data_IF_631812999290
#
_entry.id   IF_631812999290
#
_cell.length_a   1.000
_cell.length_b   1.000
_cell.length_c   1.000
_cell.angle_alpha   90.00
_cell.angle_beta   90.00
_cell.angle_gamma   90.00
#
_symmetry.space_group_name_H-M   'P 1'
#
loop_
_entity.id
_entity.type
_entity.pdbx_description
1 polymer ?
2 non-polymer ?
3 water ?
#
# COMPACT_ATOMS: atom_id res chain seq x y z
N UNK A 1 0.23 -30.91 8.08
CA UNK A 1 -1.19 -31.12 8.51
C UNK A 1 -2.21 -30.80 7.42
N UNK A 2 -3.36 -30.21 7.80
CA UNK A 2 -4.38 -29.86 6.81
C UNK A 2 -4.02 -28.61 6.00
N UNK A 3 -4.62 -28.48 4.82
CA UNK A 3 -4.50 -27.27 4.02
C UNK A 3 -5.39 -26.15 4.55
N UNK A 4 -4.80 -24.99 4.81
CA UNK A 4 -5.50 -23.95 5.55
C UNK A 4 -5.85 -22.75 4.69
N UNK A 5 -5.75 -22.91 3.37
CA UNK A 5 -5.96 -21.79 2.44
C UNK A 5 -7.30 -21.10 2.64
N UNK A 6 -8.37 -21.89 2.72
CA UNK A 6 -9.72 -21.38 2.79
C UNK A 6 -10.00 -20.62 4.09
N UNK A 7 -9.37 -21.07 5.18
CA UNK A 7 -9.42 -20.38 6.46
C UNK A 7 -8.69 -19.04 6.44
N UNK A 8 -7.62 -18.95 5.66
CA UNK A 8 -6.85 -17.72 5.50
C UNK A 8 -7.62 -16.66 4.71
N UNK A 9 -8.24 -17.07 3.61
CA UNK A 9 -9.03 -16.15 2.77
C UNK A 9 -10.29 -15.68 3.49
N UNK A 10 -10.73 -16.44 4.48
CA UNK A 10 -11.89 -16.03 5.29
C UNK A 10 -11.51 -15.01 6.35
N UNK A 11 -10.24 -14.97 6.75
CA UNK A 11 -9.77 -14.06 7.80
C UNK A 11 -8.33 -13.60 7.53
N UNK A 12 -8.10 -12.95 6.37
CA UNK A 12 -6.74 -12.72 5.86
C UNK A 12 -5.85 -11.86 6.75
N UNK A 13 -6.46 -10.95 7.50
CA UNK A 13 -5.72 -10.05 8.39
C UNK A 13 -5.42 -10.64 9.75
N UNK A 14 -6.32 -11.47 10.24
CA UNK A 14 -6.27 -11.88 11.64
C UNK A 14 -5.91 -13.35 11.84
N UNK A 15 -5.99 -14.13 10.76
CA UNK A 15 -5.76 -15.57 10.85
C UNK A 15 -4.48 -15.94 11.60
N UNK A 16 -3.39 -15.23 11.31
CA UNK A 16 -2.10 -15.59 11.87
C UNK A 16 -1.98 -15.24 13.36
N UNK A 17 -2.32 -14.02 13.71
CA UNK A 17 -2.26 -13.57 15.10
C UNK A 17 -3.20 -14.34 16.03
N UNK A 18 -4.33 -14.80 15.50
CA UNK A 18 -5.31 -15.56 16.27
C UNK A 18 -4.79 -16.94 16.64
N UNK A 19 -4.10 -17.57 15.69
CA UNK A 19 -3.50 -18.88 15.90
C UNK A 19 -2.28 -18.77 16.81
N UNK A 20 -1.50 -17.71 16.62
CA UNK A 20 -0.38 -17.38 17.49
C UNK A 20 -0.82 -17.22 18.94
N UNK A 21 -1.97 -16.57 19.13
CA UNK A 21 -2.51 -16.31 20.46
C UNK A 21 -2.97 -17.62 21.09
N UNK A 22 -3.62 -18.45 20.27
CA UNK A 22 -4.04 -19.79 20.69
C UNK A 22 -2.86 -20.64 21.13
N UNK A 23 -1.77 -20.57 20.37
CA UNK A 23 -0.61 -21.43 20.58
C UNK A 23 0.42 -20.83 21.56
N UNK A 24 0.23 -19.57 21.95
CA UNK A 24 1.17 -18.85 22.80
C UNK A 24 2.57 -18.72 22.20
N UNK A 25 2.64 -18.44 20.89
CA UNK A 25 3.91 -18.35 20.17
C UNK A 25 3.84 -17.26 19.10
N UNK A 26 5.01 -16.79 18.65
CA UNK A 26 5.05 -15.78 17.59
C UNK A 26 5.14 -16.40 16.18
N UNK A 27 5.17 -17.72 16.12
CA UNK A 27 5.27 -18.43 14.84
C UNK A 27 4.58 -19.79 14.87
N UNK A 28 4.05 -20.21 13.72
CA UNK A 28 3.49 -21.54 13.55
C UNK A 28 3.63 -22.06 12.11
N UNK A 29 3.79 -23.38 11.99
CA UNK A 29 3.85 -24.07 10.72
C UNK A 29 2.43 -24.30 10.19
N UNK A 30 2.21 -24.01 8.91
CA UNK A 30 0.91 -24.26 8.29
C UNK A 30 1.11 -24.67 6.83
N UNK A 31 0.06 -24.53 6.01
CA UNK A 31 0.11 -24.90 4.61
C UNK A 31 -0.88 -24.06 3.80
N UNK A 32 -0.37 -23.31 2.82
CA UNK A 32 -1.21 -22.50 1.95
C UNK A 32 -0.98 -22.87 0.51
N UNK A 33 -2.07 -22.85 -0.25
CA UNK A 33 -2.21 -23.62 -1.48
C UNK A 33 -1.87 -25.06 -1.10
N UNK A 34 -0.70 -25.54 -1.52
CA UNK A 34 -0.30 -26.88 -1.07
C UNK A 34 1.08 -26.87 -0.42
N UNK A 35 1.68 -25.68 -0.33
CA UNK A 35 3.00 -25.49 0.25
C UNK A 35 2.96 -25.36 1.77
N UNK A 36 3.81 -26.11 2.45
CA UNK A 36 4.11 -25.84 3.84
C UNK A 36 4.55 -24.38 4.01
N UNK A 37 3.94 -23.67 4.95
CA UNK A 37 4.25 -22.26 5.17
C UNK A 37 4.52 -22.00 6.65
N UNK A 38 5.68 -21.43 6.96
CA UNK A 38 5.92 -20.89 8.29
C UNK A 38 5.31 -19.50 8.34
N UNK A 39 4.47 -19.27 9.36
CA UNK A 39 3.85 -17.97 9.58
C UNK A 39 4.52 -17.30 10.77
N UNK A 40 4.93 -16.05 10.58
CA UNK A 40 5.62 -15.30 11.62
C UNK A 40 4.88 -14.00 11.91
N UNK A 41 5.11 -13.50 13.11
CA UNK A 41 4.45 -12.31 13.63
C UNK A 41 5.40 -11.74 14.68
N UNK A 42 5.56 -10.42 14.69
CA UNK A 42 6.34 -9.77 15.74
C UNK A 42 7.64 -9.19 15.23
N UNK A 43 8.28 -8.41 16.08
CA UNK A 43 9.44 -7.61 15.70
C UNK A 43 10.64 -8.51 15.49
N UNK A 44 10.81 -9.50 16.37
CA UNK A 44 11.89 -10.47 16.19
C UNK A 44 11.73 -11.29 14.90
N UNK A 45 10.52 -11.78 14.64
CA UNK A 45 10.17 -12.44 13.38
C UNK A 45 10.44 -11.55 12.15
N UNK A 46 10.00 -10.31 12.21
CA UNK A 46 10.19 -9.36 11.11
C UNK A 46 11.67 -9.19 10.78
N UNK A 47 12.48 -9.10 11.83
CA UNK A 47 13.91 -8.87 11.68
C UNK A 47 14.63 -10.02 11.00
N UNK A 48 14.31 -11.25 11.37
CA UNK A 48 14.85 -12.39 10.62
C UNK A 48 14.28 -12.47 9.21
N UNK A 49 13.02 -12.07 9.03
CA UNK A 49 12.38 -12.09 7.71
C UNK A 49 13.11 -11.16 6.75
N UNK A 50 13.60 -10.02 7.25
CA UNK A 50 14.34 -9.06 6.43
C UNK A 50 15.84 -9.30 6.32
N UNK A 51 16.32 -10.39 6.92
CA UNK A 51 17.71 -10.80 6.74
C UNK A 51 17.86 -11.44 5.35
N UNK A 52 18.51 -10.71 4.44
CA UNK A 52 18.68 -11.17 3.06
C UNK A 52 19.70 -12.29 2.90
N UNK A 53 20.37 -12.67 3.98
CA UNK A 53 21.23 -13.84 3.89
C UNK A 53 20.39 -15.10 4.17
N UNK A 54 19.17 -14.89 4.63
CA UNK A 54 18.30 -16.01 4.95
C UNK A 54 17.00 -16.04 4.14
N UNK A 55 16.64 -14.92 3.51
CA UNK A 55 15.38 -14.84 2.76
C UNK A 55 15.52 -14.19 1.39
N UNK A 56 14.83 -14.80 0.43
CA UNK A 56 14.78 -14.39 -0.97
C UNK A 56 13.35 -14.19 -1.41
N UNK A 57 13.14 -13.27 -2.35
CA UNK A 57 11.80 -13.08 -2.90
C UNK A 57 11.62 -13.79 -4.24
N UNK A 58 12.72 -14.11 -4.90
CA UNK A 58 12.68 -14.77 -6.21
C UNK A 58 11.71 -15.94 -6.27
N UNK A 59 10.70 -15.84 -7.13
CA UNK A 59 9.73 -16.90 -7.34
C UNK A 59 8.76 -17.19 -6.20
N UNK A 60 8.84 -16.40 -5.13
CA UNK A 60 8.00 -16.61 -3.94
C UNK A 60 6.57 -16.14 -4.15
N UNK A 61 6.34 -15.25 -5.13
CA UNK A 61 5.02 -14.67 -5.36
C UNK A 61 4.08 -15.52 -6.21
N UNK A 62 2.96 -15.95 -5.61
CA UNK A 62 1.86 -16.65 -6.31
C UNK A 62 1.45 -15.90 -7.59
N UNK A 63 1.41 -16.63 -8.70
CA UNK A 63 1.18 -16.03 -10.01
C UNK A 63 -0.08 -15.15 -10.11
N UNK A 64 -1.13 -15.47 -9.35
CA UNK A 64 -2.37 -14.69 -9.36
C UNK A 64 -2.14 -13.22 -9.01
N UNK A 65 -1.20 -12.99 -8.11
CA UNK A 65 -0.83 -11.63 -7.71
C UNK A 65 -0.06 -10.91 -8.82
N UNK A 66 0.88 -11.62 -9.47
CA UNK A 66 1.64 -11.10 -10.60
C UNK A 66 0.72 -10.57 -11.70
N UNK A 67 -0.26 -11.40 -12.09
CA UNK A 67 -1.15 -11.11 -13.20
C UNK A 67 -2.26 -10.12 -12.84
N UNK A 68 -2.25 -9.59 -11.61
CA UNK A 68 -3.20 -8.54 -11.25
C UNK A 68 -2.52 -7.42 -10.49
N UNK A 69 -2.26 -7.66 -9.21
CA UNK A 69 -1.71 -6.65 -8.34
C UNK A 69 -0.35 -6.10 -8.79
N UNK A 70 0.59 -6.97 -9.18
CA UNK A 70 2.00 -6.54 -9.18
C UNK A 70 2.63 -6.38 -10.56
N UNK A 71 2.10 -7.12 -11.53
CA UNK A 71 2.75 -7.33 -12.84
C UNK A 71 3.90 -8.33 -12.71
N UNK A 72 4.55 -8.62 -13.84
CA UNK A 72 5.68 -9.56 -13.91
C UNK A 72 6.98 -8.83 -14.27
N UNK A 73 8.08 -9.11 -13.55
CA UNK A 73 9.39 -8.49 -13.81
C UNK A 73 9.77 -7.27 -12.98
N UNK A 74 8.88 -6.91 -12.05
CA UNK A 74 9.07 -5.71 -11.24
C UNK A 74 9.99 -5.97 -10.07
N UNK A 75 10.35 -4.89 -9.37
CA UNK A 75 11.24 -4.90 -8.20
C UNK A 75 10.89 -5.89 -7.08
N UNK A 76 9.62 -6.22 -6.90
CA UNK A 76 9.18 -7.12 -5.82
C UNK A 76 9.75 -8.53 -5.96
N UNK A 77 10.06 -8.91 -7.19
CA UNK A 77 10.52 -10.26 -7.50
C UNK A 77 12.06 -10.34 -7.52
N UNK A 78 12.76 -9.26 -7.20
CA UNK A 78 14.24 -9.28 -7.33
C UNK A 78 14.96 -9.49 -6.00
N UNK A 79 16.15 -10.08 -6.07
CA UNK A 79 17.05 -10.22 -4.93
C UNK A 79 18.44 -9.63 -5.17
N UNK A 80 19.21 -9.48 -4.08
CA UNK A 80 20.63 -9.16 -4.18
C UNK A 80 20.89 -7.81 -4.85
N UNK A 81 22.02 -7.74 -5.55
CA UNK A 81 22.45 -6.52 -6.21
C UNK A 81 21.53 -6.09 -7.34
N UNK A 82 20.92 -7.05 -8.02
CA UNK A 82 19.92 -6.75 -9.02
C UNK A 82 18.79 -5.98 -8.33
N UNK A 83 18.35 -6.48 -7.18
CA UNK A 83 17.28 -5.79 -6.46
C UNK A 83 17.70 -4.41 -5.99
N UNK A 84 18.86 -4.31 -5.34
CA UNK A 84 19.29 -3.04 -4.79
C UNK A 84 19.42 -1.97 -5.85
N UNK A 85 19.93 -2.36 -7.01
CA UNK A 85 20.14 -1.38 -8.06
C UNK A 85 18.79 -0.91 -8.64
N UNK A 86 17.80 -1.81 -8.76
CA UNK A 86 16.44 -1.45 -9.15
C UNK A 86 15.70 -0.63 -8.09
N UNK A 87 15.87 -0.96 -6.80
CA UNK A 87 15.22 -0.23 -5.71
C UNK A 87 15.73 1.21 -5.62
N UNK A 88 17.02 1.39 -5.90
CA UNK A 88 17.59 2.73 -5.93
C UNK A 88 16.85 3.65 -6.91
N UNK A 89 16.45 3.13 -8.05
CA UNK A 89 15.65 3.87 -9.01
C UNK A 89 14.38 4.42 -8.32
N UNK A 90 13.70 3.61 -7.52
CA UNK A 90 12.51 4.07 -6.82
C UNK A 90 12.84 5.08 -5.73
N UNK A 91 13.87 4.79 -4.94
CA UNK A 91 14.30 5.68 -3.86
C UNK A 91 14.71 7.10 -4.30
N UNK A 92 15.34 7.22 -5.46
CA UNK A 92 15.71 8.53 -6.05
C UNK A 92 14.55 9.45 -6.36
N UNK A 93 13.36 8.88 -6.57
CA UNK A 93 12.13 9.64 -6.78
C UNK A 93 11.68 10.43 -5.55
N UNK A 94 12.04 9.95 -4.36
CA UNK A 94 11.43 10.40 -3.09
C UNK A 94 12.20 11.49 -2.35
N UNK A 95 12.62 12.55 -3.03
CA UNK A 95 13.24 13.66 -2.30
C UNK A 95 12.15 14.43 -1.55
N UNK A 96 12.49 15.10 -0.43
CA UNK A 96 11.47 15.85 0.31
C UNK A 96 10.70 16.85 -0.57
N UNK A 97 11.37 17.52 -1.47
CA UNK A 97 10.71 18.42 -2.41
C UNK A 97 9.82 17.72 -3.44
N UNK A 98 10.25 16.58 -3.97
CA UNK A 98 9.39 15.83 -4.89
C UNK A 98 8.17 15.28 -4.15
N UNK A 99 8.34 14.86 -2.90
CA UNK A 99 7.20 14.31 -2.17
C UNK A 99 6.21 15.45 -1.91
N UNK A 100 6.75 16.61 -1.55
CA UNK A 100 5.95 17.82 -1.33
C UNK A 100 5.14 18.20 -2.57
N UNK A 101 5.79 18.24 -3.73
CA UNK A 101 5.11 18.51 -4.99
C UNK A 101 3.91 17.59 -5.26
N UNK A 102 4.06 16.30 -4.97
CA UNK A 102 2.96 15.34 -5.17
C UNK A 102 1.81 15.62 -4.21
N UNK A 103 2.14 15.95 -2.96
CA UNK A 103 1.13 16.36 -1.97
C UNK A 103 0.37 17.61 -2.42
N UNK A 104 1.11 18.59 -2.93
CA UNK A 104 0.51 19.83 -3.42
C UNK A 104 -0.43 19.57 -4.60
N UNK A 105 0.00 18.71 -5.53
CA UNK A 105 -0.84 18.40 -6.69
C UNK A 105 -2.07 17.67 -6.22
N UNK A 106 -1.95 16.85 -5.18
CA UNK A 106 -3.10 16.09 -4.74
C UNK A 106 -4.12 16.97 -4.01
N UNK A 107 -3.65 17.93 -3.22
CA UNK A 107 -4.57 18.87 -2.59
C UNK A 107 -5.38 19.62 -3.64
N UNK A 108 -4.71 20.11 -4.68
CA UNK A 108 -5.38 20.84 -5.77
C UNK A 108 -6.48 20.00 -6.42
N UNK A 109 -6.18 18.75 -6.72
CA UNK A 109 -7.15 17.81 -7.31
C UNK A 109 -8.31 17.47 -6.37
N UNK A 110 -8.01 17.33 -5.09
CA UNK A 110 -9.08 17.15 -4.11
C UNK A 110 -10.01 18.36 -4.21
N UNK A 111 -9.44 19.56 -4.19
CA UNK A 111 -10.23 20.79 -4.21
C UNK A 111 -11.03 20.92 -5.51
N UNK A 112 -10.44 20.52 -6.63
CA UNK A 112 -11.16 20.56 -7.89
C UNK A 112 -12.34 19.59 -7.95
N UNK A 113 -12.26 18.48 -7.20
CA UNK A 113 -13.30 17.46 -7.21
C UNK A 113 -14.48 17.70 -6.27
N UNK A 114 -14.31 18.59 -5.30
CA UNK A 114 -15.37 18.89 -4.35
C UNK A 114 -16.65 19.44 -5.02
N UNK A 115 -16.53 20.41 -5.94
CA UNK A 115 -17.79 20.88 -6.53
C UNK A 115 -18.59 19.72 -7.12
N UNK A 116 -17.91 18.83 -7.85
CA UNK A 116 -18.50 17.58 -8.34
C UNK A 116 -19.26 16.83 -7.25
N UNK A 117 -18.61 16.67 -6.10
CA UNK A 117 -19.18 15.98 -4.94
C UNK A 117 -20.37 16.73 -4.34
N UNK A 118 -20.33 18.06 -4.39
CA UNK A 118 -21.41 18.90 -3.89
C UNK A 118 -22.68 18.71 -4.71
N UNK A 119 -22.54 18.78 -6.04
CA UNK A 119 -23.72 18.62 -6.88
C UNK A 119 -24.27 17.20 -6.81
N UNK A 120 -23.45 16.22 -6.42
CA UNK A 120 -23.93 14.86 -6.22
C UNK A 120 -24.86 14.66 -5.01
N UNK A 121 -24.75 15.52 -4.01
CA UNK A 121 -25.55 15.38 -2.80
C UNK A 121 -24.98 14.38 -1.81
N UNK A 122 -24.89 13.11 -2.21
CA UNK A 122 -24.35 12.03 -1.39
C UNK A 122 -23.28 11.29 -2.17
N UNK A 123 -22.14 11.04 -1.53
CA UNK A 123 -21.05 10.30 -2.17
C UNK A 123 -20.56 9.15 -1.31
N UNK A 124 -20.01 8.13 -1.97
CA UNK A 124 -19.21 7.13 -1.30
C UNK A 124 -17.79 7.68 -1.37
N UNK A 125 -17.27 8.11 -0.21
CA UNK A 125 -16.01 8.83 -0.13
C UNK A 125 -14.85 8.03 -0.74
N UNK A 126 -14.75 6.76 -0.36
CA UNK A 126 -13.76 5.86 -0.96
C UNK A 126 -13.81 5.87 -2.48
N UNK A 127 -14.99 5.73 -3.06
CA UNK A 127 -15.18 5.66 -4.52
C UNK A 127 -14.70 6.95 -5.19
N UNK A 128 -14.64 8.04 -4.44
CA UNK A 128 -14.38 9.34 -5.05
C UNK A 128 -12.89 9.73 -5.02
N UNK A 129 -12.06 8.90 -4.40
CA UNK A 129 -10.68 9.26 -4.13
C UNK A 129 -9.69 8.84 -5.22
N UNK A 130 -10.02 7.76 -5.93
CA UNK A 130 -9.18 7.15 -6.95
C UNK A 130 -8.80 8.08 -8.09
N UNK A 131 -9.76 8.85 -8.58
CA UNK A 131 -9.53 9.75 -9.69
C UNK A 131 -8.66 10.96 -9.35
N UNK A 132 -8.95 11.69 -8.25
CA UNK A 132 -8.01 12.75 -7.88
C UNK A 132 -6.58 12.22 -7.66
N UNK A 133 -6.46 11.06 -7.04
CA UNK A 133 -5.12 10.46 -6.82
C UNK A 133 -4.46 10.14 -8.15
N UNK A 134 -5.25 9.58 -9.07
CA UNK A 134 -4.74 9.24 -10.40
C UNK A 134 -4.27 10.48 -11.12
N UNK A 135 -5.12 11.51 -11.15
CA UNK A 135 -4.74 12.78 -11.76
C UNK A 135 -3.48 13.39 -11.11
N UNK A 136 -3.41 13.39 -9.78
CA UNK A 136 -2.22 13.90 -9.09
C UNK A 136 -0.95 13.13 -9.47
N UNK A 137 -0.98 11.81 -9.31
CA UNK A 137 0.22 11.00 -9.48
C UNK A 137 0.64 10.96 -10.95
N UNK A 138 -0.31 11.05 -11.88
CA UNK A 138 0.07 11.07 -13.30
C UNK A 138 0.87 12.31 -13.66
N UNK A 139 0.38 13.48 -13.22
CA UNK A 139 1.04 14.75 -13.49
C UNK A 139 2.41 14.80 -12.83
N UNK A 140 2.48 14.43 -11.55
CA UNK A 140 3.74 14.30 -10.83
C UNK A 140 4.76 13.39 -11.54
N UNK A 141 4.28 12.27 -12.08
CA UNK A 141 5.14 11.27 -12.68
C UNK A 141 5.44 11.55 -14.15
N UNK A 142 4.88 12.61 -14.71
CA UNK A 142 5.11 12.94 -16.12
C UNK A 142 4.33 12.04 -17.08
N UNK A 143 3.21 11.49 -16.62
CA UNK A 143 2.37 10.64 -17.46
C UNK A 143 1.24 11.52 -17.98
N UNK A 144 1.23 11.82 -19.28
CA UNK A 144 0.12 12.61 -19.82
C UNK A 144 -1.18 11.86 -19.54
N UNK A 145 -2.24 12.59 -19.22
CA UNK A 145 -3.52 11.98 -18.88
C UNK A 145 -4.64 12.91 -19.28
N UNK A 146 -5.15 12.80 -20.51
CA UNK A 146 -6.22 13.72 -20.92
C UNK A 146 -7.41 13.69 -19.96
N UNK A 147 -8.04 14.84 -19.79
CA UNK A 147 -9.18 15.04 -18.90
C UNK A 147 -10.28 13.97 -19.02
N UNK A 148 -10.67 13.65 -20.25
CA UNK A 148 -11.74 12.69 -20.52
C UNK A 148 -11.34 11.21 -20.36
N UNK A 149 -10.07 10.93 -20.08
CA UNK A 149 -9.60 9.57 -19.86
C UNK A 149 -9.31 9.30 -18.38
N UNK A 150 -9.21 10.37 -17.60
CA UNK A 150 -8.80 10.26 -16.19
C UNK A 150 -9.65 9.30 -15.38
N UNK A 151 -10.97 9.41 -15.51
CA UNK A 151 -11.94 8.53 -14.85
C UNK A 151 -11.69 7.06 -15.14
N UNK A 152 -11.46 6.72 -16.41
CA UNK A 152 -11.23 5.35 -16.85
C UNK A 152 -9.92 4.78 -16.32
N UNK A 153 -8.83 5.55 -16.42
CA UNK A 153 -7.53 5.11 -15.89
C UNK A 153 -7.59 4.90 -14.39
N UNK A 154 -8.30 5.78 -13.67
CA UNK A 154 -8.50 5.59 -12.23
C UNK A 154 -9.22 4.28 -11.95
N UNK A 155 -10.24 3.98 -12.76
CA UNK A 155 -11.01 2.75 -12.67
C UNK A 155 -10.14 1.53 -12.92
N UNK A 156 -9.23 1.65 -13.88
CA UNK A 156 -8.31 0.55 -14.18
C UNK A 156 -7.25 0.34 -13.10
N UNK A 157 -6.68 1.42 -12.57
CA UNK A 157 -5.73 1.31 -11.49
C UNK A 157 -6.40 0.73 -10.25
N UNK A 158 -7.61 1.18 -9.95
CA UNK A 158 -8.38 0.65 -8.80
C UNK A 158 -8.60 -0.85 -8.93
N UNK A 159 -9.06 -1.26 -10.12
CA UNK A 159 -9.31 -2.66 -10.42
C UNK A 159 -8.13 -3.59 -10.14
N UNK A 160 -6.90 -3.06 -10.15
CA UNK A 160 -5.73 -3.90 -9.91
C UNK A 160 -5.62 -4.36 -8.45
N UNK A 161 -6.11 -3.55 -7.52
CA UNK A 161 -6.06 -3.95 -6.12
C UNK A 161 -7.42 -4.19 -5.45
N UNK A 162 -8.49 -3.69 -6.03
CA UNK A 162 -9.79 -3.78 -5.38
C UNK A 162 -10.68 -4.86 -5.98
N UNK A 163 -10.30 -5.35 -7.15
CA UNK A 163 -10.89 -6.57 -7.70
C UNK A 163 -9.95 -7.80 -7.60
N UNK A 164 -8.79 -7.61 -6.96
CA UNK A 164 -7.73 -8.64 -6.86
C UNK A 164 -7.62 -9.33 -5.50
N UNK A 165 -7.72 -10.66 -5.52
CA UNK A 165 -7.80 -11.48 -4.33
C UNK A 165 -9.25 -11.78 -3.98
N UNK A 166 -10.10 -11.79 -5.00
CA UNK A 166 -11.55 -11.87 -4.84
C UNK A 166 -12.12 -13.23 -5.25
N UNK A 167 -13.09 -13.70 -4.47
CA UNK A 167 -13.76 -14.97 -4.74
C UNK A 167 -14.75 -14.91 -5.90
N UNK A 168 -14.91 -13.73 -6.51
CA UNK A 168 -15.92 -13.47 -7.56
C UNK A 168 -15.32 -13.30 -8.96
N UNK A 169 -16.18 -13.16 -10.01
CA UNK A 169 -15.71 -12.86 -11.38
C UNK A 169 -14.95 -11.53 -11.53
N UNK A 170 -14.72 -10.86 -10.41
CA UNK A 170 -13.98 -9.59 -10.35
C UNK A 170 -12.49 -9.80 -10.63
N UNK A 171 -12.05 -11.05 -10.47
CA UNK A 171 -10.66 -11.42 -10.75
C UNK A 171 -10.38 -11.32 -12.26
N UNK A 172 -11.41 -11.54 -13.07
CA UNK A 172 -11.31 -11.43 -14.52
C UNK A 172 -11.12 -9.98 -15.00
N UNK A 173 -11.86 -9.04 -14.41
CA UNK A 173 -11.68 -7.61 -14.71
C UNK A 173 -10.30 -7.12 -14.28
N UNK A 174 -9.81 -7.66 -13.17
CA UNK A 174 -8.51 -7.29 -12.63
C UNK A 174 -7.36 -7.69 -13.57
N UNK A 175 -7.46 -8.87 -14.16
CA UNK A 175 -6.47 -9.38 -15.11
C UNK A 175 -6.46 -8.60 -16.42
N UNK A 176 -7.63 -8.20 -16.89
CA UNK A 176 -7.77 -7.36 -18.08
C UNK A 176 -7.32 -5.94 -17.81
N UNK A 177 -7.62 -5.43 -16.62
CA UNK A 177 -7.16 -4.12 -16.18
C UNK A 177 -5.63 -4.07 -16.20
N UNK A 178 -5.02 -5.17 -15.78
CA UNK A 178 -3.55 -5.29 -15.77
C UNK A 178 -2.98 -5.25 -17.19
N UNK A 179 -3.60 -5.98 -18.11
CA UNK A 179 -3.12 -5.94 -19.51
C UNK A 179 -3.30 -4.55 -20.11
N UNK A 180 -4.43 -3.89 -19.80
CA UNK A 180 -4.69 -2.54 -20.29
C UNK A 180 -3.73 -1.51 -19.70
N UNK A 181 -3.49 -1.58 -18.40
CA UNK A 181 -2.63 -0.60 -17.72
C UNK A 181 -1.17 -0.83 -18.14
N UNK A 182 -0.77 -2.10 -18.28
CA UNK A 182 0.59 -2.44 -18.71
C UNK A 182 0.84 -1.92 -20.12
N UNK A 183 -0.13 -2.10 -21.01
CA UNK A 183 0.02 -1.63 -22.39
C UNK A 183 0.02 -0.10 -22.44
N UNK A 184 -0.77 0.54 -21.58
CA UNK A 184 -0.79 1.99 -21.52
C UNK A 184 0.57 2.55 -21.04
N UNK A 185 1.04 2.04 -19.91
CA UNK A 185 2.33 2.44 -19.36
C UNK A 185 3.47 2.17 -20.35
N UNK A 186 3.36 1.09 -21.10
CA UNK A 186 4.38 0.74 -22.09
C UNK A 186 4.41 1.76 -23.23
N UNK A 187 3.23 2.15 -23.73
CA UNK A 187 3.12 3.26 -24.67
C UNK A 187 3.72 4.56 -24.12
N UNK A 188 3.56 4.82 -22.83
CA UNK A 188 4.21 5.98 -22.22
C UNK A 188 5.74 5.87 -22.28
N UNK A 189 6.30 4.75 -21.78
CA UNK A 189 7.74 4.51 -21.86
C UNK A 189 8.28 4.67 -23.29
N UNK A 190 7.62 4.04 -24.28
CA UNK A 190 8.03 4.09 -25.68
C UNK A 190 8.04 5.51 -26.25
N UNK A 191 7.06 6.33 -25.89
CA UNK A 191 6.99 7.71 -26.35
C UNK A 191 8.07 8.57 -25.71
N UNK A 192 8.38 8.31 -24.44
CA UNK A 192 9.49 8.99 -23.79
C UNK A 192 10.81 8.63 -24.50
N UNK A 193 11.04 7.35 -24.77
CA UNK A 193 12.28 6.93 -25.46
C UNK A 193 12.37 7.42 -26.89
N UNK A 194 11.24 7.52 -27.58
CA UNK A 194 11.22 8.00 -28.96
C UNK A 194 11.21 9.52 -29.07
N UNK A 195 10.98 10.24 -27.98
CA UNK A 195 10.99 11.71 -28.00
C UNK A 195 9.64 12.37 -28.20
N UNK A 196 8.59 11.56 -28.29
CA UNK A 196 7.25 12.11 -28.55
C UNK A 196 6.57 12.55 -27.27
N UNK A 197 7.09 12.11 -26.12
CA UNK A 197 6.56 12.51 -24.82
C UNK A 197 7.64 13.22 -23.98
N UNK A 198 7.36 14.47 -23.63
CA UNK A 198 8.37 15.35 -23.05
C UNK A 198 8.45 15.37 -21.54
N UNK A 199 8.31 14.21 -20.92
CA UNK A 199 8.35 14.08 -19.46
C UNK A 199 9.63 14.71 -18.91
N UNK A 200 9.48 15.51 -17.85
CA UNK A 200 10.61 16.20 -17.25
C UNK A 200 11.61 15.26 -16.61
N UNK A 201 12.86 15.68 -16.60
CA UNK A 201 13.97 14.87 -16.07
C UNK A 201 13.87 14.49 -14.58
N UNK A 202 12.99 15.15 -13.83
CA UNK A 202 12.77 14.80 -12.42
C UNK A 202 11.59 13.87 -12.17
N UNK A 203 10.86 13.51 -13.23
CA UNK A 203 9.63 12.74 -13.09
C UNK A 203 9.86 11.22 -13.05
N UNK A 204 9.03 10.50 -12.30
CA UNK A 204 9.13 9.04 -12.24
C UNK A 204 9.17 8.37 -13.63
N UNK A 205 8.28 8.76 -14.53
CA UNK A 205 8.18 8.05 -15.81
C UNK A 205 9.49 8.22 -16.60
N UNK A 206 10.08 9.40 -16.52
CA UNK A 206 11.38 9.68 -17.12
C UNK A 206 12.47 8.84 -16.50
N UNK A 207 12.56 8.84 -15.17
CA UNK A 207 13.58 8.07 -14.48
C UNK A 207 13.43 6.59 -14.89
N UNK A 208 12.20 6.11 -14.96
CA UNK A 208 11.97 4.69 -15.26
C UNK A 208 12.28 4.41 -16.72
N UNK A 209 11.94 5.33 -17.62
CA UNK A 209 12.21 5.09 -19.06
C UNK A 209 13.68 5.06 -19.41
N UNK A 210 14.48 5.79 -18.65
CA UNK A 210 15.90 5.96 -18.93
C UNK A 210 16.80 5.25 -17.92
N UNK A 211 16.18 4.55 -16.98
CA UNK A 211 16.94 3.71 -16.06
C UNK A 211 17.81 2.73 -16.85
N UNK A 212 19.08 2.62 -16.45
CA UNK A 212 20.00 1.61 -16.96
C UNK A 212 20.22 0.58 -15.85
N UNK A 213 20.22 -0.69 -16.23
CA UNK A 213 20.47 -1.78 -15.29
C UNK A 213 21.95 -1.95 -15.05
N UNK A 214 22.38 -3.00 -14.35
CA UNK A 214 23.80 -3.23 -14.03
C UNK A 214 24.67 -3.53 -15.24
N UNK A 215 24.04 -3.74 -16.40
CA UNK A 215 24.79 -4.00 -17.63
C UNK A 215 24.71 -2.79 -18.55
N UNK A 216 24.22 -1.66 -18.03
CA UNK A 216 24.07 -0.42 -18.80
C UNK A 216 23.00 -0.56 -19.91
N UNK A 217 22.02 -1.44 -19.71
CA UNK A 217 20.90 -1.57 -20.64
C UNK A 217 19.64 -0.95 -20.08
N UNK A 218 18.89 -0.29 -20.95
CA UNK A 218 17.51 0.10 -20.64
C UNK A 218 16.68 -1.13 -20.21
N UNK A 219 15.73 -0.94 -19.30
CA UNK A 219 14.73 -1.97 -19.03
C UNK A 219 13.97 -2.26 -20.34
N UNK A 220 13.60 -3.51 -20.57
CA UNK A 220 12.68 -3.81 -21.65
C UNK A 220 11.41 -2.98 -21.45
N UNK A 221 10.81 -2.51 -22.54
CA UNK A 221 9.66 -1.60 -22.43
C UNK A 221 8.57 -2.17 -21.50
N UNK A 222 8.37 -3.48 -21.50
CA UNK A 222 7.34 -4.02 -20.59
C UNK A 222 7.72 -3.99 -19.12
N UNK A 223 8.99 -4.27 -18.80
CA UNK A 223 9.43 -4.22 -17.40
C UNK A 223 9.38 -2.75 -16.92
N UNK A 224 9.79 -1.81 -17.78
CA UNK A 224 9.70 -0.38 -17.45
C UNK A 224 8.24 -0.02 -17.18
N UNK A 225 7.32 -0.56 -17.99
CA UNK A 225 5.88 -0.31 -17.83
C UNK A 225 5.41 -0.80 -16.46
N UNK A 226 5.84 -2.01 -16.11
CA UNK A 226 5.45 -2.59 -14.83
C UNK A 226 5.98 -1.75 -13.65
N UNK A 227 7.20 -1.25 -13.75
CA UNK A 227 7.76 -0.39 -12.70
C UNK A 227 7.04 0.96 -12.60
N UNK A 228 6.66 1.55 -13.74
CA UNK A 228 5.83 2.76 -13.70
C UNK A 228 4.48 2.48 -13.01
N UNK A 229 3.81 1.37 -13.33
CA UNK A 229 2.56 1.03 -12.62
C UNK A 229 2.79 0.82 -11.13
N UNK A 230 3.99 0.38 -10.74
CA UNK A 230 4.39 0.27 -9.33
C UNK A 230 4.55 1.64 -8.64
N UNK A 231 4.50 2.73 -9.40
CA UNK A 231 4.37 4.07 -8.80
C UNK A 231 2.90 4.51 -8.84
N UNK A 232 2.25 4.37 -10.00
CA UNK A 232 0.88 4.83 -10.20
C UNK A 232 -0.14 4.08 -9.32
N UNK A 233 -0.14 2.77 -9.40
CA UNK A 233 -1.09 1.95 -8.65
C UNK A 233 -1.08 2.15 -7.12
N UNK A 234 0.09 1.98 -6.45
CA UNK A 234 0.04 2.11 -5.00
C UNK A 234 -0.29 3.54 -4.53
N UNK A 235 -0.07 4.55 -5.36
CA UNK A 235 -0.48 5.92 -5.01
C UNK A 235 -2.00 6.04 -4.95
N UNK A 236 -2.67 5.40 -5.91
CA UNK A 236 -4.14 5.37 -5.95
C UNK A 236 -4.68 4.57 -4.77
N UNK A 237 -3.94 3.54 -4.35
CA UNK A 237 -4.32 2.74 -3.19
C UNK A 237 -4.37 3.54 -1.88
N UNK A 238 -3.77 4.74 -1.86
CA UNK A 238 -3.85 5.59 -0.67
C UNK A 238 -5.31 5.98 -0.35
N UNK A 239 -6.21 5.79 -1.32
CA UNK A 239 -7.65 5.93 -1.12
C UNK A 239 -8.12 5.16 0.11
N UNK A 240 -7.54 3.99 0.34
CA UNK A 240 -7.89 3.18 1.49
C UNK A 240 -7.52 3.88 2.79
N UNK A 241 -6.30 4.39 2.86
CA UNK A 241 -5.83 5.11 4.05
C UNK A 241 -6.57 6.42 4.26
N UNK A 242 -6.92 7.11 3.19
CA UNK A 242 -7.71 8.32 3.32
C UNK A 242 -9.09 8.03 3.89
N UNK A 243 -9.71 6.96 3.42
CA UNK A 243 -10.99 6.49 3.95
C UNK A 243 -10.88 6.16 5.46
N UNK A 244 -9.76 5.57 5.86
CA UNK A 244 -9.54 5.24 7.27
C UNK A 244 -9.30 6.49 8.11
N UNK A 245 -8.74 7.53 7.50
CA UNK A 245 -8.59 8.82 8.16
C UNK A 245 -9.96 9.39 8.49
N UNK A 246 -10.86 9.40 7.51
CA UNK A 246 -12.23 9.85 7.74
C UNK A 246 -12.92 8.99 8.80
N UNK A 247 -12.68 7.67 8.75
CA UNK A 247 -13.27 6.72 9.69
C UNK A 247 -12.82 6.99 11.14
N UNK A 248 -11.55 7.28 11.34
CA UNK A 248 -11.02 7.58 12.67
C UNK A 248 -11.61 8.89 13.21
N UNK A 249 -11.70 9.90 12.34
CA UNK A 249 -12.33 11.16 12.73
C UNK A 249 -13.79 11.00 13.14
N UNK A 250 -14.37 9.85 12.81
CA UNK A 250 -15.80 9.63 13.02
C UNK A 250 -16.09 8.70 14.20
N UNK A 251 -15.20 7.77 14.47
CA UNK A 251 -15.45 6.72 15.47
C UNK A 251 -14.67 6.84 16.78
N UNK A 252 -13.67 7.72 16.83
CA UNK A 252 -12.82 7.84 18.02
C UNK A 252 -12.85 9.27 18.54
N UNK A 253 -13.29 9.40 19.80
CA UNK A 253 -13.55 10.69 20.41
C UNK A 253 -12.26 11.43 20.75
N UNK A 254 -12.29 12.75 20.60
CA UNK A 254 -11.14 13.62 20.84
C UNK A 254 -10.24 13.87 19.64
N UNK A 255 -10.24 12.93 18.68
CA UNK A 255 -9.34 13.02 17.54
C UNK A 255 -9.46 14.33 16.76
N UNK A 256 -10.68 14.69 16.39
CA UNK A 256 -10.92 15.92 15.63
C UNK A 256 -10.29 17.14 16.31
N UNK A 257 -10.69 17.40 17.55
CA UNK A 257 -10.26 18.58 18.30
C UNK A 257 -8.74 18.63 18.46
N UNK A 258 -8.14 17.49 18.76
CA UNK A 258 -6.69 17.41 18.87
C UNK A 258 -6.01 17.82 17.55
N UNK A 259 -6.53 17.31 16.43
CA UNK A 259 -6.01 17.67 15.12
C UNK A 259 -6.13 19.16 14.81
N UNK A 260 -7.28 19.75 15.14
CA UNK A 260 -7.53 21.16 14.88
C UNK A 260 -6.52 22.07 15.58
N UNK A 261 -6.33 21.85 16.89
CA UNK A 261 -5.56 22.75 17.73
C UNK A 261 -4.08 22.42 17.95
N UNK A 262 -3.72 21.13 17.92
CA UNK A 262 -2.34 20.72 18.17
C UNK A 262 -1.57 20.47 16.87
N UNK A 263 -0.55 21.29 16.58
CA UNK A 263 0.14 21.22 15.30
C UNK A 263 0.85 19.88 15.05
N UNK A 264 1.57 19.39 16.07
CA UNK A 264 2.35 18.15 15.98
C UNK A 264 1.53 16.86 15.99
N UNK A 265 0.21 16.99 16.15
CA UNK A 265 -0.68 15.85 16.27
C UNK A 265 -0.93 15.10 14.95
N UNK A 266 -0.98 15.83 13.85
CA UNK A 266 -1.25 15.26 12.53
C UNK A 266 -0.35 14.06 12.23
N UNK A 267 0.96 14.28 12.42
CA UNK A 267 1.99 13.28 12.20
C UNK A 267 1.78 12.03 13.07
N UNK A 268 1.43 12.24 14.34
CA UNK A 268 1.15 11.12 15.24
C UNK A 268 -0.09 10.37 14.77
N UNK A 269 -1.10 11.15 14.38
CA UNK A 269 -2.37 10.59 13.94
C UNK A 269 -2.24 9.70 12.68
N UNK A 270 -1.53 10.17 11.66
CA UNK A 270 -1.39 9.38 10.42
C UNK A 270 -0.58 8.11 10.67
N UNK A 271 0.42 8.20 11.54
CA UNK A 271 1.18 7.02 11.95
C UNK A 271 0.28 5.98 12.61
N UNK A 272 -0.57 6.40 13.53
CA UNK A 272 -1.48 5.52 14.24
C UNK A 272 -2.56 4.95 13.33
N UNK A 273 -3.04 5.75 12.38
CA UNK A 273 -3.88 5.19 11.32
C UNK A 273 -3.21 4.03 10.59
N UNK A 274 -1.94 4.18 10.23
CA UNK A 274 -1.24 3.09 9.54
C UNK A 274 -1.02 1.89 10.47
N UNK A 275 -0.78 2.14 11.75
CA UNK A 275 -0.58 1.04 12.70
C UNK A 275 -1.87 0.29 12.98
N UNK A 276 -2.95 1.05 13.17
CA UNK A 276 -4.19 0.51 13.71
C UNK A 276 -5.00 -0.26 12.68
N UNK A 277 -5.17 0.33 11.51
CA UNK A 277 -6.05 -0.22 10.47
C UNK A 277 -5.40 -1.26 9.56
N UNK A 278 -6.17 -2.29 9.17
CA UNK A 278 -5.70 -3.28 8.22
C UNK A 278 -5.58 -2.67 6.84
N UNK A 279 -4.49 -2.96 6.12
CA UNK A 279 -4.34 -2.59 4.72
C UNK A 279 -3.75 -3.77 3.95
N UNK A 280 -2.43 -3.93 4.04
CA UNK A 280 -1.79 -5.08 3.45
C UNK A 280 -1.56 -6.11 4.55
N UNK A 281 -2.06 -7.34 4.31
CA UNK A 281 -2.11 -8.26 5.44
C UNK A 281 -0.75 -8.88 5.78
N UNK A 282 -0.03 -9.26 4.73
CA UNK A 282 1.18 -10.04 4.91
C UNK A 282 2.10 -9.96 3.70
N UNK A 283 3.37 -10.29 3.92
CA UNK A 283 4.34 -10.31 2.84
C UNK A 283 4.98 -11.70 2.85
N UNK A 284 5.50 -12.11 1.71
CA UNK A 284 5.89 -13.51 1.54
C UNK A 284 7.34 -13.56 1.04
N UNK A 285 8.11 -14.52 1.55
CA UNK A 285 9.47 -14.73 1.12
C UNK A 285 9.75 -16.22 1.16
N UNK A 286 10.93 -16.62 0.70
CA UNK A 286 11.34 -18.01 0.74
C UNK A 286 12.68 -18.11 1.45
N UNK A 287 12.80 -19.08 2.35
CA UNK A 287 14.07 -19.30 3.05
C UNK A 287 15.15 -19.75 2.06
N UNK A 288 16.31 -19.10 2.10
CA UNK A 288 17.34 -19.31 1.10
C UNK A 288 18.38 -20.36 1.51
N UNK A 289 18.37 -20.74 2.78
CA UNK A 289 19.29 -21.75 3.30
C UNK A 289 18.69 -22.41 4.55
N UNK A 290 19.22 -23.57 4.93
CA UNK A 290 18.80 -24.24 6.15
C UNK A 290 19.16 -23.41 7.37
N UNK A 291 18.18 -23.13 8.22
CA UNK A 291 18.44 -22.60 9.56
C UNK A 291 17.27 -22.87 10.50
N UNK A 292 17.52 -22.69 11.78
CA UNK A 292 16.51 -22.86 12.81
C UNK A 292 16.44 -21.57 13.62
N UNK A 293 15.26 -21.27 14.16
CA UNK A 293 15.01 -20.03 14.88
C UNK A 293 13.93 -20.24 15.94
N UNK A 294 14.26 -19.93 17.20
CA UNK A 294 13.34 -20.12 18.33
C UNK A 294 12.63 -21.48 18.27
N UNK A 295 13.41 -22.54 18.05
CA UNK A 295 12.89 -23.91 17.99
C UNK A 295 12.26 -24.37 16.68
N UNK A 296 11.90 -23.43 15.81
CA UNK A 296 11.26 -23.74 14.53
C UNK A 296 12.24 -23.96 13.39
N UNK A 297 12.04 -25.05 12.65
CA UNK A 297 12.86 -25.35 11.48
C UNK A 297 12.52 -24.45 10.29
N UNK A 298 13.54 -23.93 9.63
CA UNK A 298 13.36 -23.20 8.37
C UNK A 298 14.26 -23.82 7.30
N UNK A 299 13.82 -24.94 6.70
CA UNK A 299 14.64 -25.57 5.68
C UNK A 299 14.65 -24.74 4.39
N UNK A 300 15.73 -24.87 3.63
CA UNK A 300 15.84 -24.18 2.37
C UNK A 300 14.56 -24.43 1.57
N UNK A 301 13.96 -23.36 1.07
CA UNK A 301 12.81 -23.44 0.18
C UNK A 301 11.46 -23.29 0.88
N UNK A 302 11.48 -23.22 2.20
CA UNK A 302 10.23 -23.06 2.94
C UNK A 302 9.63 -21.67 2.70
N UNK A 303 8.40 -21.65 2.20
CA UNK A 303 7.60 -20.43 2.07
C UNK A 303 7.34 -19.88 3.47
N UNK A 304 7.52 -18.58 3.62
CA UNK A 304 7.38 -17.92 4.92
C UNK A 304 6.56 -16.67 4.73
N UNK A 305 5.50 -16.54 5.52
CA UNK A 305 4.65 -15.36 5.50
C UNK A 305 4.82 -14.53 6.78
N UNK A 306 5.11 -13.25 6.61
CA UNK A 306 5.22 -12.33 7.73
C UNK A 306 3.93 -11.54 7.89
N UNK A 307 3.25 -11.75 9.02
CA UNK A 307 2.00 -11.09 9.34
C UNK A 307 2.24 -9.65 9.76
N UNK A 308 1.86 -8.72 8.89
CA UNK A 308 2.05 -7.29 9.13
C UNK A 308 1.01 -6.76 10.11
N UNK A 309 -0.25 -7.14 9.92
CA UNK A 309 -1.31 -6.65 10.79
C UNK A 309 -1.07 -7.08 12.23
N UNK A 310 -0.74 -8.37 12.44
CA UNK A 310 -0.46 -8.93 13.77
C UNK A 310 0.74 -8.28 14.45
N UNK A 311 1.82 -8.09 13.68
CA UNK A 311 3.00 -7.36 14.13
C UNK A 311 2.64 -5.94 14.57
N UNK A 312 1.74 -5.29 13.82
CA UNK A 312 1.31 -3.94 14.17
C UNK A 312 0.36 -3.92 15.38
N UNK A 313 -0.21 -5.08 15.70
CA UNK A 313 -1.03 -5.22 16.91
C UNK A 313 -0.41 -6.14 17.97
N UNK A 314 0.93 -6.15 18.03
CA UNK A 314 1.68 -6.99 18.95
C UNK A 314 1.75 -6.36 20.35
N UNK A 315 1.35 -7.14 21.37
CA UNK A 315 1.27 -6.60 22.73
C UNK A 315 2.64 -6.28 23.31
N UNK A 316 3.61 -7.17 23.09
CA UNK A 316 4.97 -6.94 23.58
C UNK A 316 5.51 -5.57 23.14
N UNK A 317 5.22 -5.21 21.89
CA UNK A 317 5.64 -3.93 21.35
C UNK A 317 4.83 -2.73 21.86
N UNK A 318 3.50 -2.81 21.80
CA UNK A 318 2.66 -1.62 22.00
C UNK A 318 1.92 -1.52 23.33
N UNK A 319 1.84 -2.64 24.06
CA UNK A 319 1.15 -2.77 25.36
C UNK A 319 -0.38 -2.74 25.30
N UNK A 320 -0.95 -1.77 24.57
CA UNK A 320 -2.38 -1.77 24.29
C UNK A 320 -2.68 -1.51 22.81
N UNK A 321 -2.26 -2.43 21.93
CA UNK A 321 -2.43 -2.28 20.48
C UNK A 321 -3.89 -2.15 20.05
N UNK A 322 -4.80 -2.66 20.87
CA UNK A 322 -6.23 -2.69 20.55
C UNK A 322 -6.86 -1.29 20.57
N UNK A 323 -6.19 -0.35 21.25
CA UNK A 323 -6.68 1.03 21.30
C UNK A 323 -6.14 1.88 20.16
N UNK A 324 -6.97 2.80 19.67
CA UNK A 324 -6.52 3.85 18.76
C UNK A 324 -6.02 5.05 19.56
N UNK A 325 -4.71 5.22 19.62
CA UNK A 325 -4.12 6.31 20.42
C UNK A 325 -2.84 6.87 19.79
N UNK A 326 -2.98 7.94 18.99
CA UNK A 326 -1.85 8.55 18.28
C UNK A 326 -0.70 8.97 19.20
N UNK A 327 -1.00 9.30 20.45
CA UNK A 327 0.02 9.73 21.41
C UNK A 327 1.09 8.66 21.64
N UNK A 328 0.78 7.41 21.33
CA UNK A 328 1.73 6.32 21.60
C UNK A 328 3.02 6.61 20.84
N UNK A 329 2.87 7.34 19.73
CA UNK A 329 3.98 7.60 18.83
C UNK A 329 4.95 8.65 19.36
N UNK A 330 4.59 9.30 20.46
CA UNK A 330 5.53 10.18 21.16
C UNK A 330 6.66 9.33 21.74
N UNK A 331 6.36 8.08 22.09
CA UNK A 331 7.33 7.18 22.71
C UNK A 331 8.00 6.22 21.72
N UNK A 332 7.57 6.23 20.46
CA UNK A 332 8.17 5.36 19.45
C UNK A 332 9.65 5.67 19.22
N UNK A 333 10.46 4.61 19.26
CA UNK A 333 11.92 4.65 19.08
C UNK A 333 12.37 4.54 17.62
N UNK A 334 11.44 4.69 16.69
CA UNK A 334 11.73 4.62 15.26
C UNK A 334 12.35 3.32 14.78
N UNK A 335 12.22 2.26 15.57
CA UNK A 335 12.72 0.93 15.23
C UNK A 335 12.18 0.49 13.85
N UNK A 336 13.02 -0.16 13.05
CA UNK A 336 12.64 -0.51 11.68
C UNK A 336 11.91 -1.85 11.53
N UNK A 337 11.67 -2.56 12.63
CA UNK A 337 11.08 -3.88 12.62
C UNK A 337 9.80 -4.02 13.45
N UNK A 338 9.58 -3.13 14.42
CA UNK A 338 8.40 -3.24 15.27
C UNK A 338 7.13 -2.53 14.82
N UNK A 339 7.26 -1.77 13.73
CA UNK A 339 6.14 -1.02 13.14
C UNK A 339 6.29 -1.08 11.62
N UNK A 340 5.43 -1.87 10.98
CA UNK A 340 5.70 -2.34 9.63
C UNK A 340 4.47 -2.43 8.72
N UNK A 341 3.62 -1.36 8.68
CA UNK A 341 2.44 -1.43 7.82
C UNK A 341 2.80 -1.45 6.34
N UNK A 342 4.01 -1.00 6.02
CA UNK A 342 4.48 -0.96 4.64
C UNK A 342 5.84 -1.65 4.57
N UNK A 343 6.00 -2.68 5.40
CA UNK A 343 7.24 -3.43 5.44
C UNK A 343 8.16 -2.93 6.53
N UNK A 344 9.14 -3.76 6.89
CA UNK A 344 10.17 -3.34 7.81
C UNK A 344 11.56 -3.38 7.19
N UNK A 345 12.56 -3.13 8.03
CA UNK A 345 13.93 -3.19 7.56
C UNK A 345 14.37 -1.90 6.91
N UNK A 346 15.35 -2.03 6.04
CA UNK A 346 15.98 -0.88 5.40
C UNK A 346 15.43 -0.73 3.98
N UNK A 347 15.23 0.50 3.54
CA UNK A 347 14.59 0.77 2.27
C UNK A 347 15.46 0.42 1.09
N UNK A 348 16.77 0.67 1.22
CA UNK A 348 17.73 0.49 0.15
C UNK A 348 18.19 -0.97 0.05
N UNK A 349 18.23 -1.67 1.19
CA UNK A 349 18.86 -2.98 1.28
C UNK A 349 17.84 -4.11 1.43
N UNK A 350 16.56 -3.76 1.33
CA UNK A 350 15.50 -4.76 1.37
C UNK A 350 14.29 -4.21 0.64
N UNK A 351 13.20 -4.95 0.73
CA UNK A 351 12.01 -4.67 -0.09
C UNK A 351 10.99 -3.72 0.54
N UNK A 352 11.37 -3.10 1.65
CA UNK A 352 10.50 -2.19 2.37
C UNK A 352 9.92 -1.17 1.39
N UNK A 353 8.66 -0.83 1.58
CA UNK A 353 7.98 0.13 0.71
C UNK A 353 8.69 1.47 0.52
N UNK A 354 8.99 1.84 -0.72
CA UNK A 354 9.58 3.16 -0.95
C UNK A 354 8.52 4.27 -0.93
N UNK A 355 7.24 3.86 -0.93
CA UNK A 355 6.16 4.82 -0.94
C UNK A 355 5.75 5.46 0.38
N UNK A 356 6.46 5.19 1.49
CA UNK A 356 6.05 5.68 2.81
C UNK A 356 5.98 7.19 2.94
N UNK A 357 6.98 7.89 2.40
CA UNK A 357 6.99 9.36 2.47
C UNK A 357 5.77 9.95 1.77
N UNK A 358 5.45 9.45 0.58
CA UNK A 358 4.24 9.81 -0.16
C UNK A 358 2.97 9.51 0.65
N UNK A 359 2.84 8.29 1.16
CA UNK A 359 1.66 7.94 1.94
C UNK A 359 1.45 8.91 3.09
N UNK A 360 2.53 9.18 3.85
CA UNK A 360 2.44 10.08 4.99
C UNK A 360 2.05 11.47 4.52
N UNK A 361 2.75 12.03 3.53
CA UNK A 361 2.44 13.38 3.06
C UNK A 361 0.99 13.51 2.59
N UNK A 362 0.53 12.53 1.84
CA UNK A 362 -0.87 12.52 1.34
C UNK A 362 -1.87 12.29 2.48
N UNK A 363 -1.55 11.41 3.42
CA UNK A 363 -2.44 11.22 4.56
C UNK A 363 -2.59 12.51 5.36
N UNK A 364 -1.52 13.30 5.45
CA UNK A 364 -1.56 14.59 6.13
C UNK A 364 -2.43 15.60 5.40
N UNK A 365 -2.28 15.70 4.08
CA UNK A 365 -3.15 16.55 3.29
C UNK A 365 -4.60 16.17 3.56
N UNK A 366 -4.88 14.87 3.55
CA UNK A 366 -6.23 14.37 3.79
C UNK A 366 -6.76 14.83 5.14
N UNK A 367 -6.02 14.52 6.20
CA UNK A 367 -6.41 14.92 7.56
C UNK A 367 -6.60 16.43 7.65
N UNK A 368 -5.70 17.21 7.04
CA UNK A 368 -5.86 18.66 7.03
C UNK A 368 -7.16 19.15 6.40
N UNK A 369 -7.51 18.60 5.23
CA UNK A 369 -8.70 19.08 4.52
C UNK A 369 -9.98 18.63 5.20
N UNK A 370 -9.96 17.41 5.73
CA UNK A 370 -11.12 16.82 6.39
C UNK A 370 -11.48 17.54 7.69
N UNK A 371 -10.53 18.24 8.29
CA UNK A 371 -10.82 18.98 9.52
C UNK A 371 -10.82 20.50 9.37
N UNK A 372 -9.98 21.03 8.50
CA UNK A 372 -9.80 22.48 8.42
C UNK A 372 -10.49 23.16 7.24
N UNK A 373 -10.90 22.39 6.24
CA UNK A 373 -11.42 22.96 5.01
C UNK A 373 -12.78 22.42 4.60
N UNK A 374 -12.87 21.10 4.58
CA UNK A 374 -14.00 20.38 3.97
C UNK A 374 -15.08 20.01 4.97
N UNK A 375 -16.30 20.52 4.74
CA UNK A 375 -17.45 20.25 5.61
C UNK A 375 -18.39 19.21 4.99
N UNK A 376 -18.93 18.33 5.83
CA UNK A 376 -19.77 17.22 5.38
C UNK A 376 -20.59 16.63 6.53
N UNK A 377 -21.72 16.02 6.20
CA UNK A 377 -22.52 15.25 7.16
C UNK A 377 -22.30 13.76 6.94
N UNK A 378 -22.48 12.98 8.01
CA UNK A 378 -22.27 11.53 7.97
C UNK A 378 -23.53 10.79 8.44
N UNK A 379 -24.38 10.34 7.50
CA UNK A 379 -25.62 9.64 7.87
C UNK A 379 -25.38 8.30 8.55
N UNK A 380 -26.41 7.78 9.21
CA UNK A 380 -26.38 6.45 9.81
C UNK A 380 -25.96 5.43 8.76
N UNK A 381 -24.96 4.62 9.08
CA UNK A 381 -24.40 3.64 8.14
C UNK A 381 -23.61 2.58 8.89
N UNK A 382 -23.21 1.54 8.17
CA UNK A 382 -22.35 0.53 8.75
C UNK A 382 -20.89 0.92 8.49
N UNK A 383 -20.26 1.49 9.52
CA UNK A 383 -18.85 1.87 9.46
C UNK A 383 -17.91 0.78 9.98
N UNK A 384 -18.47 -0.34 10.42
CA UNK A 384 -17.64 -1.47 10.84
C UNK A 384 -16.69 -1.92 9.72
N UNK A 385 -15.48 -2.29 10.12
CA UNK A 385 -14.44 -2.66 9.18
C UNK A 385 -14.74 -4.05 8.67
N UNK A 386 -14.66 -4.22 7.36
CA UNK A 386 -14.88 -5.52 6.74
C UNK A 386 -13.54 -6.25 6.71
N UNK A 387 -13.34 -7.10 7.70
CA UNK A 387 -12.09 -7.84 7.84
C UNK A 387 -11.99 -9.04 6.89
N UNK A 388 -13.08 -9.34 6.19
CA UNK A 388 -13.09 -10.43 5.21
C UNK A 388 -12.88 -9.90 3.79
N UNK A 389 -12.70 -8.59 3.65
CA UNK A 389 -12.51 -7.94 2.36
C UNK A 389 -11.03 -7.58 2.16
N UNK A 390 -10.56 -7.69 0.91
CA UNK A 390 -9.23 -7.23 0.52
C UNK A 390 -9.27 -6.19 -0.61
N UNK A 391 -8.89 -4.93 -0.31
CA UNK A 391 -8.46 -4.45 1.01
C UNK A 391 -9.65 -4.22 1.95
N UNK A 392 -9.41 -4.34 3.25
CA UNK A 392 -10.42 -4.05 4.26
C UNK A 392 -10.92 -2.61 4.13
N UNK A 393 -12.21 -2.43 4.36
CA UNK A 393 -12.82 -1.10 4.32
C UNK A 393 -13.99 -1.03 5.29
N UNK A 394 -14.39 0.19 5.69
CA UNK A 394 -15.69 0.28 6.35
C UNK A 394 -16.71 -0.24 5.34
N UNK A 395 -17.74 -0.97 5.79
CA UNK A 395 -18.67 -1.67 4.91
C UNK A 395 -19.37 -0.72 3.95
N UNK A 396 -19.65 0.48 4.43
CA UNK A 396 -20.33 1.50 3.63
C UNK A 396 -19.41 2.11 2.58
N UNK A 397 -18.10 2.03 2.81
CA UNK A 397 -17.13 2.78 2.02
C UNK A 397 -17.03 4.23 2.48
N UNK A 398 -17.58 4.50 3.67
CA UNK A 398 -17.73 5.83 4.27
C UNK A 398 -18.56 6.78 3.42
N UNK A 399 -19.87 6.81 3.69
CA UNK A 399 -20.79 7.64 2.92
C UNK A 399 -20.85 9.06 3.48
N UNK A 400 -20.80 10.04 2.58
CA UNK A 400 -20.96 11.45 2.93
C UNK A 400 -22.20 12.05 2.28
N UNK A 401 -22.81 13.01 2.96
CA UNK A 401 -23.90 13.82 2.41
C UNK A 401 -23.54 15.29 2.59
N UNK A 402 -24.09 16.15 1.73
CA UNK A 402 -23.94 17.60 1.86
C UNK A 402 -22.48 18.05 1.98
N UNK A 403 -21.68 17.76 0.95
CA UNK A 403 -20.26 18.04 0.99
C UNK A 403 -19.98 19.40 0.37
N UNK A 404 -19.19 20.21 1.07
CA UNK A 404 -18.75 21.53 0.57
C UNK A 404 -17.45 21.96 1.23
N UNK A 405 -16.77 22.92 0.61
CA UNK A 405 -15.39 23.26 0.98
C UNK A 405 -15.16 24.77 0.97
N UNK A 406 -14.10 25.22 1.64
CA UNK A 406 -13.66 26.62 1.62
C UNK A 406 -12.31 26.81 0.95
N UNK A 407 -11.30 27.10 1.76
CA UNK A 407 -9.93 27.30 1.29
C UNK A 407 -8.93 27.56 2.41
X LIG B 1 6.32 -2.59 -1.42
X LIG B 1 2.68 -1.41 1.53
X LIG B 1 2.03 2.77 -0.83
X LIG B 1 5.56 1.53 -3.94
X LIG B 1 5.42 -2.64 -0.37
X LIG B 1 5.29 -3.71 0.59
X LIG B 1 4.29 -3.35 1.43
X LIG B 1 3.75 -2.09 0.99
X LIG B 1 3.76 -4.15 2.65
X LIG B 1 6.14 -4.98 0.64
X LIG B 1 7.38 -4.84 1.55
X LIG B 1 8.13 -6.14 1.47
X LIG B 1 8.91 -6.46 2.40
X LIG B 1 7.98 -6.88 0.46
X LIG B 1 2.10 -0.24 1.07
X LIG B 1 0.85 0.34 1.52
X LIG B 1 0.66 1.49 0.87
X LIG B 1 1.79 1.69 -0.02
X LIG B 1 -0.08 -0.26 2.60
X LIG B 1 -0.53 2.46 1.03
X LIG B 1 -1.14 2.88 -0.08
X LIG B 1 3.00 2.85 -1.81
X LIG B 1 3.22 3.99 -2.69
X LIG B 1 4.20 3.65 -3.54
X LIG B 1 4.65 2.30 -3.25
X LIG B 1 2.50 5.35 -2.67
X LIG B 1 4.68 4.65 -4.61
X LIG B 1 5.89 4.57 -5.12
X LIG B 1 6.06 0.28 -3.65
X LIG B 1 7.04 -0.47 -4.40
X LIG B 1 7.27 -1.76 -3.58
X LIG B 1 6.39 -1.66 -2.43
X LIG B 1 7.73 -0.13 -5.74
X LIG B 1 8.23 -2.92 -3.87
X LIG B 1 9.57 -2.51 -3.25
X LIG B 1 10.61 -3.61 -3.23
X LIG B 1 11.78 -3.27 -2.89
X LIG B 1 10.27 -4.80 -3.47
X LIG B 1 4.47 -1.68 -0.10
X LIG B 1 2.65 0.61 0.14
X LIG B 1 3.90 1.86 -2.18
X LIG B 1 5.72 -0.45 -2.51
X LIG B 1 4.19 0.09 -1.15
#
# INVERSE_FOLDING_TARGET
GPDETLSLLADPYRFISRQCQRLGANAFESRFLLKKTNCLKGAKAAEIFYDTTRFEREGAMPVAIQKTLLGQGGVQGLDGETHRHRKQMFMGLMTPERVRALAQLFEAEWRRAVPGWTRKGEIVFYDELHEPLTRAVCAWAGVPLPDDEAGNRAGELRALFDAAGSASPRHLWSRLARRRVDAWAKRIIEGIRAGSIGSGSGTAAYAIAWHRDRHDDLLSPHVAAVELVNVLRPTVEIAVYITFVAHALQTCSGIRAALVQQPDYAELFVQEVRRFYPFFPAVVARASQDFEWEGMAFPEGRQVVLDLYGSNHDAATWADPQEFRPERFRAWDEDSFNFIPQGGGDHYLGHRCPGEWIVLAIMKVAAHLLVNAMRYDVPDQDLSIDFARLPALPKSGFVMRNVHIGG
HEM CHA CHB CHC CHD C1A C2A C3A C4A CMA CAA CBA CGA O1A O2A C1B C2B C3B C4B CMB CAB CBB C1C C2C C3C C4C CMC CAC CBC C1D C2D C3D C4D CMD CAD CBD CGD O1D O2D NA NB NC ND FE
#
